data_IF_553659996196
#
_entry.id   IF_553659996196
#
_cell.length_a   1.000
_cell.length_b   1.000
_cell.length_c   1.000
_cell.angle_alpha   90.00
_cell.angle_beta   90.00
_cell.angle_gamma   90.00
#
_symmetry.space_group_name_H-M   'P 1'
#
loop_
_entity.id
_entity.type
_entity.pdbx_description
1 polymer ?
#
# COMPACT_ATOMS: atom_id res chain seq x y z
N UNK A 1 27.61 -26.96 -53.56
CA UNK A 1 27.61 -25.58 -53.99
C UNK A 1 27.15 -24.58 -52.26
N UNK A 2 28.81 -23.43 -52.45
CA UNK A 2 28.34 -22.28 -52.13
C UNK A 2 27.54 -22.18 -50.55
N UNK A 3 28.04 -22.08 -49.32
CA UNK A 3 27.98 -21.27 -48.67
C UNK A 3 26.91 -19.89 -47.96
N UNK A 4 26.85 -19.45 -47.36
CA UNK A 4 27.39 -17.79 -46.64
C UNK A 4 26.77 -18.48 -45.29
N UNK A 5 27.43 -17.37 -44.55
CA UNK A 5 27.80 -16.06 -43.27
C UNK A 5 27.13 -17.03 -42.29
N UNK A 6 27.98 -16.42 -41.21
CA UNK A 6 27.31 -16.16 -39.58
C UNK A 6 26.36 -14.95 -39.73
N UNK A 7 25.39 -14.96 -38.76
CA UNK A 7 24.75 -13.52 -38.30
C UNK A 7 25.10 -13.77 -36.65
N UNK A 8 25.97 -12.86 -35.86
CA UNK A 8 26.16 -12.82 -34.56
C UNK A 8 24.90 -11.52 -34.68
N UNK A 9 23.60 -12.02 -33.88
CA UNK A 9 22.90 -10.73 -33.58
C UNK A 9 23.39 -10.52 -32.10
N UNK A 10 23.61 -9.65 -31.80
CA UNK A 10 24.06 -8.76 -30.72
C UNK A 10 22.49 -8.87 -29.88
N UNK A 11 22.75 -9.57 -29.04
CA UNK A 11 21.79 -9.27 -27.45
C UNK A 11 21.96 -7.85 -26.90
N UNK A 12 21.64 -6.63 -27.33
CA UNK A 12 21.41 -5.64 -26.76
C UNK A 12 20.09 -5.86 -25.83
N UNK A 13 21.11 -6.55 -24.69
CA UNK A 13 20.49 -5.37 -23.46
C UNK A 13 19.96 -4.25 -22.92
N UNK A 14 18.32 -4.27 -23.32
CA UNK A 14 17.75 -2.72 -22.91
C UNK A 14 17.55 -3.12 -21.10
N UNK A 15 18.73 -2.21 -20.65
CA UNK A 15 18.22 -1.94 -19.43
C UNK A 15 16.85 -1.38 -18.94
N UNK A 16 15.96 -2.51 -18.64
CA UNK A 16 14.42 -1.77 -18.19
C UNK A 16 15.22 -0.30 -17.57
N UNK A 17 14.55 1.17 -18.15
CA UNK A 17 15.04 2.49 -16.90
C UNK A 17 13.70 2.21 -16.27
N UNK A 18 13.77 2.10 -15.40
CA UNK A 18 12.79 2.04 -13.99
C UNK A 18 12.37 3.77 -14.39
N UNK A 19 11.03 3.38 -14.98
CA UNK A 19 10.75 4.89 -15.15
C UNK A 19 10.43 5.52 -13.38
N UNK A 20 11.32 5.76 -12.65
CA UNK A 20 11.12 6.14 -11.30
C UNK A 20 10.05 6.82 -11.17
N UNK A 21 9.28 6.90 -10.32
CA UNK A 21 8.03 7.10 -10.12
C UNK A 21 7.94 8.61 -9.51
N UNK A 22 7.62 9.50 -10.26
CA UNK A 22 7.38 10.90 -9.92
C UNK A 22 6.28 11.00 -9.67
N UNK A 23 5.71 10.90 -7.97
CA UNK A 23 4.87 11.14 -7.60
C UNK A 23 5.05 12.02 -5.96
N UNK A 24 5.16 13.14 -5.41
CA UNK A 24 4.58 13.50 -4.98
C UNK A 24 5.65 13.56 -3.47
N UNK A 25 6.53 15.48 -3.66
CA UNK A 25 6.49 15.99 -2.70
C UNK A 25 6.47 17.11 -2.24
N UNK A 26 4.66 16.78 -1.82
CA UNK A 26 4.09 17.71 -1.06
C UNK A 26 3.32 16.19 0.21
N UNK A 27 4.07 16.46 0.98
CA UNK A 27 3.91 15.08 2.09
C UNK A 27 2.73 14.39 2.20
N UNK A 28 2.22 13.29 1.78
CA UNK A 28 0.74 13.03 2.00
C UNK A 28 1.22 12.17 3.64
N UNK A 29 0.63 12.40 4.27
CA UNK A 29 1.08 12.12 6.02
C UNK A 29 1.05 10.51 6.13
N UNK A 30 2.01 9.78 6.27
CA UNK A 30 2.22 8.59 6.34
C UNK A 30 1.07 8.16 7.67
N UNK A 31 0.32 6.95 7.31
CA UNK A 31 -0.62 5.94 8.08
C UNK A 31 -0.35 6.22 9.96
N UNK A 32 0.45 6.10 9.99
CA UNK A 32 0.92 6.58 11.53
C UNK A 32 0.72 7.96 11.93
N UNK A 33 0.76 8.89 11.48
CA UNK A 33 0.77 10.22 11.88
C UNK A 33 -1.01 10.58 11.41
N UNK A 34 -1.56 9.55 10.26
CA UNK A 34 -2.98 9.99 10.62
C UNK A 34 -3.55 9.38 11.48
N UNK A 35 -3.08 7.71 12.22
CA UNK A 35 -3.44 7.14 13.23
C UNK A 35 -3.45 8.05 14.51
N UNK A 36 -2.23 8.57 14.94
CA UNK A 36 -1.65 9.79 16.00
C UNK A 36 -2.61 11.05 16.18
N UNK A 37 -2.97 11.45 15.29
CA UNK A 37 -3.45 12.61 14.58
C UNK A 37 -5.32 12.39 15.14
N UNK A 38 -6.12 11.71 14.62
CA UNK A 38 -7.33 11.37 14.37
C UNK A 38 -8.09 10.16 15.29
N UNK A 39 -7.24 9.12 15.26
CA UNK A 39 -7.27 7.24 15.78
C UNK A 39 -6.58 7.12 17.25
N UNK A 40 -5.82 7.48 17.79
CA UNK A 40 -5.48 7.80 18.93
C UNK A 40 -5.61 7.82 20.31
N UNK A 41 -6.36 9.03 20.24
CA UNK A 41 -6.95 9.25 21.32
C UNK A 41 -7.87 8.85 22.29
N UNK A 42 -8.78 8.24 21.32
CA UNK A 42 -9.30 6.68 21.71
C UNK A 42 -8.96 5.62 21.73
N UNK A 43 -7.98 5.09 20.31
CA UNK A 43 -7.59 3.66 20.45
C UNK A 43 -5.94 4.25 20.66
N UNK A 44 -5.32 4.26 22.01
CA UNK A 44 -4.07 4.33 22.46
C UNK A 44 -3.03 3.42 21.55
N UNK A 45 -3.53 2.30 21.66
CA UNK A 45 -3.06 0.93 20.82
C UNK A 45 -3.43 0.84 19.24
N UNK A 46 -3.04 0.91 18.54
CA UNK A 46 -3.13 -0.03 17.05
C UNK A 46 -3.25 -1.70 16.98
N UNK A 47 -2.55 -1.97 17.70
CA UNK A 47 -2.32 -3.37 17.64
C UNK A 47 -3.43 -3.94 18.19
N UNK A 48 -3.86 -3.55 19.62
CA UNK A 48 -5.49 -3.88 20.20
C UNK A 48 -6.66 -3.28 19.73
N UNK A 49 -6.07 -2.33 18.85
CA UNK A 49 -7.59 -1.56 18.12
C UNK A 49 -7.56 -2.71 16.64
N UNK A 50 -6.73 -3.26 16.07
CA UNK A 50 -6.80 -4.16 15.26
C UNK A 50 -7.53 -5.62 15.53
N UNK A 51 -7.06 -6.07 16.64
CA UNK A 51 -7.08 -7.57 17.70
C UNK A 51 -8.58 -7.60 17.74
N UNK A 52 -8.94 -6.27 17.86
CA UNK A 52 -10.89 -6.28 17.81
C UNK A 52 -11.28 -6.44 16.99
N UNK A 53 -10.66 -6.97 15.63
CA UNK A 53 -11.28 -6.79 14.12
C UNK A 53 -10.19 -7.91 13.58
N UNK A 54 -9.68 -8.89 14.56
CA UNK A 54 -8.55 -9.77 13.67
C UNK A 54 -9.53 -10.77 13.00
N UNK A 55 -10.60 -10.83 13.61
CA UNK A 55 -11.63 -12.21 12.72
C UNK A 55 -11.82 -11.61 11.42
N UNK A 56 -12.07 -10.67 11.02
CA UNK A 56 -11.93 -9.97 9.38
C UNK A 56 -10.80 -10.03 8.77
N UNK A 57 -9.73 -9.55 9.49
CA UNK A 57 -8.52 -9.62 8.97
C UNK A 57 -7.63 -10.87 8.42
N UNK A 58 -7.77 -11.97 9.27
CA UNK A 58 -7.00 -13.33 9.60
C UNK A 58 -7.57 -13.86 7.92
N UNK A 59 -5.96 -14.32 7.76
CA UNK A 59 -6.25 -15.38 6.14
C UNK A 59 -6.00 -14.29 4.83
N UNK A 60 -6.37 -12.91 5.35
CA UNK A 60 -6.42 -12.15 4.23
C UNK A 60 -5.17 -11.64 4.05
N UNK A 61 -4.90 -11.46 2.67
CA UNK A 61 -3.32 -10.65 2.01
C UNK A 61 -3.31 -9.13 2.35
N UNK A 62 -2.46 -8.35 2.79
CA UNK A 62 -2.16 -7.15 2.96
C UNK A 62 -3.39 -6.30 1.92
N UNK A 63 -3.26 -6.23 0.87
CA UNK A 63 -4.17 -5.70 -0.21
C UNK A 63 -5.87 -6.19 0.16
N UNK A 64 -6.27 -6.76 0.36
CA UNK A 64 -7.83 -7.25 0.83
C UNK A 64 -8.10 -6.74 2.31
N UNK A 65 -6.61 -6.56 3.34
CA UNK A 65 -7.15 -6.25 4.46
C UNK A 65 -7.06 -4.76 4.63
N UNK A 66 -6.72 -4.08 3.43
CA UNK A 66 -6.26 -2.15 3.17
C UNK A 66 -7.83 -2.34 2.93
N UNK A 67 -8.55 -2.85 2.20
CA UNK A 67 -10.44 -2.62 1.47
C UNK A 67 -11.13 -2.71 2.39
N UNK A 68 -10.88 -3.86 3.37
CA UNK A 68 -11.93 -4.18 4.04
C UNK A 68 -11.92 -3.08 5.31
N UNK A 69 -10.25 -2.97 5.86
CA UNK A 69 -10.09 -1.50 6.79
C UNK A 69 -10.78 -0.56 6.40
N UNK A 70 -10.81 0.08 5.29
CA UNK A 70 -11.36 1.34 4.54
C UNK A 70 -12.84 1.13 4.83
N UNK A 71 -13.41 0.11 4.41
CA UNK A 71 -14.82 0.33 4.32
C UNK A 71 -15.00 0.16 6.06
N UNK A 72 -14.51 -0.71 6.57
CA UNK A 72 -14.55 -0.54 7.94
C UNK A 72 -14.98 0.47 8.96
N UNK A 73 -13.38 1.29 8.52
CA UNK A 73 -13.09 3.23 8.85
C UNK A 73 -14.35 3.89 8.82
N UNK A 74 -14.79 4.06 7.20
CA UNK A 74 -15.92 4.89 6.93
C UNK A 74 -17.01 4.87 7.33
N UNK A 75 -17.67 3.01 7.88
CA UNK A 75 -18.58 2.95 8.62
C UNK A 75 -18.41 2.88 10.00
N UNK A 76 -17.67 3.03 10.61
CA UNK A 76 -16.91 3.02 12.25
C UNK A 76 -17.36 4.33 12.39
N UNK A 77 -16.30 5.22 12.03
CA UNK A 77 -16.16 7.03 12.31
C UNK A 77 -16.21 7.56 10.70
N UNK A 78 -16.75 8.63 10.91
CA UNK A 78 -16.64 9.47 9.45
C UNK A 78 -15.36 10.14 9.47
N UNK A 79 -14.37 9.75 9.34
CA UNK A 79 -13.22 10.86 9.43
C UNK A 79 -13.32 11.97 7.77
N UNK A 80 -12.35 12.02 7.87
CA UNK A 80 -12.02 13.13 6.30
C UNK A 80 -11.72 12.13 5.50
N UNK A 81 -12.38 12.03 4.64
CA UNK A 81 -12.22 11.04 3.20
C UNK A 81 -11.70 10.87 2.43
N UNK A 82 -10.65 11.71 2.83
CA UNK A 82 -9.17 12.02 1.76
C UNK A 82 -8.18 11.74 2.05
N UNK A 83 -8.05 10.62 3.69
CA UNK A 83 -7.06 10.31 4.64
C UNK A 83 -7.32 8.59 4.71
N UNK A 84 -8.43 8.26 4.65
CA UNK A 84 -8.58 6.93 4.87
C UNK A 84 -8.11 5.57 3.69
N UNK A 85 -7.54 5.76 2.79
CA UNK A 85 -7.10 4.96 1.74
C UNK A 85 -5.71 4.44 2.43
N UNK A 86 -4.84 5.66 2.42
CA UNK A 86 -3.64 5.40 3.11
C UNK A 86 -3.27 5.22 4.87
N UNK A 87 -4.32 5.39 5.69
CA UNK A 87 -4.61 4.92 6.97
C UNK A 87 -4.95 3.17 6.97
N UNK A 88 -5.90 3.32 5.95
CA UNK A 88 -6.15 1.68 5.25
C UNK A 88 -4.90 0.80 5.22
N UNK A 89 -4.34 1.66 4.19
CA UNK A 89 -3.57 0.53 3.46
C UNK A 89 -1.87 0.42 4.74
N UNK A 90 -1.73 1.92 5.31
CA UNK A 90 -0.48 1.51 6.87
C UNK A 90 -1.32 0.35 7.53
N UNK A 91 -2.17 0.71 8.13
CA UNK A 91 -2.95 -0.78 9.18
C UNK A 91 -3.00 -1.83 8.63
N UNK A 92 -3.51 -2.27 7.34
CA UNK A 92 -3.01 -3.17 6.83
C UNK A 92 -1.71 -3.98 6.71
N UNK A 93 -0.64 -3.12 6.78
CA UNK A 93 0.68 -3.93 7.15
C UNK A 93 1.18 -4.79 7.92
N UNK A 94 0.45 -4.51 9.29
CA UNK A 94 0.26 -4.99 10.71
C UNK A 94 -0.16 -5.94 10.89
#
# INVERSE_FOLDING_TARGET
MRGVLAVVLLVLATPAARAEEGATTIGEPAGEAIWEADCAGCHRDVDRALARVSWALTGQPPPERAVWLRDFILNHHTPARDKVEVLAAWLAQR
#
